data_IF_515369601957
#
_entry.id   IF_515369601957
#
_cell.length_a   1.000
_cell.length_b   1.000
_cell.length_c   1.000
_cell.angle_alpha   90.00
_cell.angle_beta   90.00
_cell.angle_gamma   90.00
#
_symmetry.space_group_name_H-M   'P 1'
#
loop_
_entity.id
_entity.type
_entity.pdbx_description
1 polymer ?
#
# COMPACT_ATOMS: atom_id res chain seq x y z
N UNK A 1 44.34 4.45 -21.78
CA UNK A 1 44.20 3.46 -20.31
C UNK A 1 42.51 3.80 -19.72
N UNK A 2 41.24 2.40 -20.16
CA UNK A 2 40.00 2.88 -20.20
C UNK A 2 39.78 2.30 -18.70
N UNK A 3 39.73 2.73 -17.55
CA UNK A 3 39.43 2.66 -16.59
C UNK A 3 37.73 2.21 -16.92
N UNK A 4 37.08 0.88 -16.81
CA UNK A 4 35.88 0.42 -17.21
C UNK A 4 35.19 0.88 -16.07
N UNK A 5 34.00 1.74 -16.24
CA UNK A 5 33.47 2.52 -15.34
C UNK A 5 32.58 1.42 -14.48
N UNK A 6 33.12 0.70 -13.74
CA UNK A 6 32.18 -1.00 -12.82
C UNK A 6 31.44 -0.37 -12.48
N UNK A 7 30.10 -0.78 -13.28
CA UNK A 7 28.85 -0.62 -13.30
C UNK A 7 28.36 -0.02 -12.02
N UNK A 8 27.61 1.31 -11.05
CA UNK A 8 27.40 2.09 -10.23
C UNK A 8 25.75 1.81 -10.70
N UNK A 9 25.19 0.61 -9.87
CA UNK A 9 23.49 0.55 -9.87
C UNK A 9 23.16 1.35 -9.95
N UNK A 10 21.85 1.64 -9.83
CA UNK A 10 21.57 3.05 -9.58
C UNK A 10 21.10 2.50 -8.44
N UNK A 11 20.98 3.23 -6.99
CA UNK A 11 21.19 2.78 -5.74
C UNK A 11 19.15 2.60 -5.45
N UNK A 12 18.46 3.60 -6.88
CA UNK A 12 17.19 3.04 -6.75
C UNK A 12 16.78 1.93 -6.95
N UNK A 13 17.72 0.72 -8.19
CA UNK A 13 16.62 -0.22 -8.47
C UNK A 13 17.15 -1.54 -6.90
N UNK A 14 18.43 -1.08 -6.53
CA UNK A 14 18.23 -1.94 -5.39
C UNK A 14 17.28 -1.87 -3.71
N UNK A 15 16.89 -0.54 -3.83
CA UNK A 15 16.01 -0.54 -2.98
C UNK A 15 14.48 -1.55 -3.58
N UNK A 16 13.86 -0.99 -4.67
CA UNK A 16 12.77 -1.45 -5.30
C UNK A 16 13.31 -3.31 -4.83
N UNK A 17 14.21 -3.47 -5.49
CA UNK A 17 14.21 -5.08 -5.14
C UNK A 17 14.64 -5.62 -3.56
N UNK A 18 15.06 -4.67 -2.56
CA UNK A 18 15.06 -4.76 -1.16
C UNK A 18 13.29 -5.18 -0.48
N UNK A 19 12.52 -4.16 -1.08
CA UNK A 19 10.79 -4.09 -0.87
C UNK A 19 10.44 -5.35 -1.35
N UNK A 20 10.58 -5.06 -2.95
CA UNK A 20 10.09 -6.70 -3.13
C UNK A 20 10.45 -8.07 -2.04
N UNK A 21 11.60 -8.32 -1.96
CA UNK A 21 11.91 -8.86 -0.95
C UNK A 21 11.31 -9.32 0.23
N UNK A 22 10.65 -8.22 0.72
CA UNK A 22 10.11 -7.81 1.86
C UNK A 22 8.63 -8.40 2.21
N UNK A 23 7.98 -8.29 0.64
CA UNK A 23 6.83 -7.96 0.54
C UNK A 23 6.55 -9.80 0.17
N UNK A 24 7.32 -10.12 -0.90
CA UNK A 24 7.54 -11.89 -1.03
C UNK A 24 7.67 -12.69 0.17
N UNK A 25 8.28 -12.19 0.98
CA UNK A 25 8.50 -12.54 2.53
C UNK A 25 7.36 -12.52 3.64
N UNK A 26 7.03 -11.67 3.07
CA UNK A 26 5.59 -11.33 4.37
C UNK A 26 4.19 -11.60 3.68
N UNK A 27 4.39 -12.31 2.37
CA UNK A 27 3.34 -13.08 1.49
C UNK A 27 2.54 -14.19 2.25
N UNK A 28 3.42 -15.20 3.01
CA UNK A 28 3.02 -16.46 3.79
C UNK A 28 2.59 -15.67 4.87
N UNK A 29 2.73 -15.15 5.68
CA UNK A 29 1.84 -14.55 6.89
C UNK A 29 0.91 -13.84 6.88
N UNK A 30 0.81 -13.01 5.45
CA UNK A 30 -0.29 -12.60 4.79
C UNK A 30 -1.70 -13.14 4.79
N UNK A 31 -1.41 -14.65 4.09
CA UNK A 31 -2.36 -15.69 3.87
C UNK A 31 -3.27 -16.17 5.20
N UNK A 32 -2.12 -16.38 6.24
CA UNK A 32 -2.83 -16.80 7.98
C UNK A 32 -3.94 -16.57 8.31
N UNK A 33 -4.05 -15.17 8.13
CA UNK A 33 -5.49 -15.05 8.47
C UNK A 33 -6.73 -15.51 7.57
N UNK A 34 -6.16 -15.13 6.25
CA UNK A 34 -7.55 -15.76 5.58
C UNK A 34 -7.79 -17.40 5.37
N UNK A 35 -6.32 -18.33 5.97
CA UNK A 35 -6.81 -19.76 5.72
C UNK A 35 -7.43 -19.66 7.32
N UNK A 36 -7.30 -19.26 8.53
CA UNK A 36 -7.58 -19.47 9.06
C UNK A 36 -9.52 -18.83 9.33
N UNK A 37 -9.99 -17.59 8.56
CA UNK A 37 -11.25 -17.79 8.46
C UNK A 37 -11.79 -18.79 7.97
N UNK A 38 -11.70 -19.16 6.12
CA UNK A 38 -12.03 -20.91 6.01
C UNK A 38 -12.08 -21.59 6.93
N UNK A 39 -10.98 -21.57 7.51
CA UNK A 39 -11.16 -22.98 7.88
C UNK A 39 -11.96 -22.76 9.22
N UNK A 40 -11.87 -21.58 9.86
CA UNK A 40 -13.18 -21.33 10.92
C UNK A 40 -14.47 -21.45 10.03
N UNK A 41 -15.12 -21.13 8.66
CA UNK A 41 -15.90 -21.33 8.38
C UNK A 41 -16.53 -23.03 8.09
N UNK A 42 -15.54 -23.59 7.57
CA UNK A 42 -15.51 -24.99 6.98
C UNK A 42 -15.87 -25.54 8.56
N UNK A 43 -14.99 -25.26 9.50
CA UNK A 43 -15.23 -25.74 10.51
C UNK A 43 -16.70 -25.88 11.35
N UNK A 44 -17.07 -24.18 11.25
CA UNK A 44 -18.39 -23.99 11.56
C UNK A 44 -19.65 -24.61 10.77
N UNK A 45 -19.27 -25.02 9.78
CA UNK A 45 -20.38 -25.65 8.80
C UNK A 45 -19.97 -26.84 9.41
N UNK A 46 -18.91 -28.00 9.97
CA UNK A 46 -19.01 -29.20 9.48
C UNK A 46 -19.63 -29.19 11.06
N UNK A 47 -19.69 -28.76 11.70
CA UNK A 47 -19.69 -28.49 13.20
C UNK A 47 -21.74 -27.94 13.49
N UNK A 48 -21.64 -27.14 12.51
CA UNK A 48 -23.07 -26.65 12.70
C UNK A 48 -24.29 -27.46 11.90
N UNK A 49 -23.70 -27.94 10.76
CA UNK A 49 -24.41 -28.49 9.62
C UNK A 49 -25.70 -29.05 10.13
N UNK A 50 -25.37 -30.25 10.92
CA UNK A 50 -25.79 -30.93 11.51
C UNK A 50 -27.24 -30.46 12.31
N UNK A 51 -26.96 -29.31 13.40
CA UNK A 51 -27.90 -29.10 14.27
C UNK A 51 -28.77 -28.12 13.60
N UNK A 52 -29.05 -27.83 12.43
CA UNK A 52 -30.08 -26.83 11.53
C UNK A 52 -31.89 -27.00 11.89
N UNK A 53 -31.73 -28.10 12.70
CA UNK A 53 -33.35 -28.53 13.34
C UNK A 53 -33.43 -27.19 14.00
N UNK A 54 -34.17 -26.39 13.60
CA UNK A 54 -35.19 -25.41 14.33
C UNK A 54 -35.49 -25.68 16.05
N UNK A 55 -34.63 -25.45 17.44
CA UNK A 55 -35.37 -25.66 18.08
C UNK A 55 -36.41 -25.80 18.57
N UNK A 56 -37.38 -26.68 19.34
CA UNK A 56 -38.75 -26.11 19.84
C UNK A 56 -38.63 -24.77 20.16
N UNK A 57 -39.96 -24.42 20.15
CA UNK A 57 -40.08 -23.12 20.03
C UNK A 57 -41.07 -22.60 22.05
N UNK A 58 -39.74 -23.15 22.45
CA UNK A 58 -39.27 -23.29 24.12
C UNK A 58 -38.95 -21.46 24.06
N UNK A 59 -40.02 -20.76 24.41
CA UNK A 59 -39.90 -19.22 24.75
C UNK A 59 -39.10 -18.53 25.70
N UNK A 60 -37.34 -19.08 26.30
CA UNK A 60 -36.49 -19.08 26.62
C UNK A 60 -35.77 -18.49 25.79
N UNK A 61 -35.10 -17.01 26.67
CA UNK A 61 -33.70 -16.53 26.26
C UNK A 61 -33.40 -17.39 25.63
N UNK A 62 -32.84 -16.99 23.75
CA UNK A 62 -31.76 -17.95 23.28
C UNK A 62 -30.40 -17.83 24.21
N UNK A 63 -30.09 -19.09 24.66
CA UNK A 63 -28.91 -19.37 25.78
C UNK A 63 -27.73 -19.75 24.55
N UNK A 64 -27.22 -18.49 24.42
CA UNK A 64 -25.94 -18.71 23.77
C UNK A 64 -24.63 -17.56 23.35
N UNK A 65 -25.15 -16.35 22.79
CA UNK A 65 -25.28 -15.03 22.85
C UNK A 65 -24.06 -14.26 23.79
N UNK A 66 -23.32 -15.09 24.26
CA UNK A 66 -22.36 -14.04 25.40
C UNK A 66 -21.68 -12.82 25.13
N UNK A 67 -22.26 -11.65 25.08
CA UNK A 67 -21.89 -10.30 24.31
C UNK A 67 -20.23 -9.89 24.83
N UNK A 68 -19.97 -10.83 25.20
CA UNK A 68 -18.84 -10.43 26.46
C UNK A 68 -17.43 -10.97 25.53
N UNK A 69 -17.52 -12.18 24.64
CA UNK A 69 -17.05 -12.61 23.83
C UNK A 69 -16.25 -11.59 23.17
N UNK A 70 -16.86 -10.93 22.36
CA UNK A 70 -16.79 -10.04 21.29
C UNK A 70 -15.89 -8.67 21.73
N UNK A 71 -16.21 -8.24 22.73
CA UNK A 71 -15.74 -7.01 23.89
C UNK A 71 -13.93 -7.93 24.17
N UNK A 72 -14.09 -8.61 24.50
CA UNK A 72 -12.79 -9.16 25.11
C UNK A 72 -11.80 -8.82 23.86
N UNK A 73 -12.32 -10.09 22.87
CA UNK A 73 -11.47 -9.90 21.61
C UNK A 73 -11.36 -8.80 20.98
N UNK A 74 -11.71 -7.55 21.16
CA UNK A 74 -11.72 -6.46 20.88
C UNK A 74 -10.76 -5.71 21.15
N UNK A 75 -10.80 -5.60 22.77
CA UNK A 75 -9.82 -5.34 23.74
C UNK A 75 -8.63 -5.72 23.70
N UNK A 76 -8.30 -7.20 23.84
CA UNK A 76 -6.94 -7.75 23.67
C UNK A 76 -6.37 -7.13 22.35
N UNK A 77 -7.38 -7.01 20.75
CA UNK A 77 -6.62 -6.62 19.88
C UNK A 77 -6.14 -5.27 20.06
N UNK A 78 -7.03 -4.36 20.34
CA UNK A 78 -6.49 -2.84 20.59
C UNK A 78 -5.36 -2.34 21.29
N UNK A 79 -5.47 -3.21 22.18
CA UNK A 79 -4.00 -3.32 23.27
C UNK A 79 -3.39 -3.90 22.77
N UNK A 80 -2.83 -5.12 21.69
CA UNK A 80 -1.64 -5.45 20.87
C UNK A 80 -1.36 -4.76 19.91
N UNK A 81 -2.20 -4.20 19.33
CA UNK A 81 -2.17 -2.58 18.23
C UNK A 81 -1.31 -1.81 19.13
N UNK A 82 -1.74 -1.29 20.13
CA UNK A 82 -0.90 0.07 20.79
C UNK A 82 0.49 -0.30 20.98
N UNK A 83 0.53 -1.40 22.02
CA UNK A 83 1.89 -2.14 21.83
C UNK A 83 2.84 -2.20 20.95
N UNK A 84 2.28 -2.85 19.80
CA UNK A 84 3.06 -2.83 18.24
C UNK A 84 3.24 -1.80 17.85
N UNK A 85 2.45 -0.28 18.17
CA UNK A 85 2.89 1.24 17.43
C UNK A 85 4.07 1.54 18.02
N UNK A 86 4.11 1.23 19.45
CA UNK A 86 5.25 1.26 20.62
C UNK A 86 6.80 0.46 20.34
N UNK A 87 6.63 -0.72 19.60
CA UNK A 87 7.77 -1.09 19.24
C UNK A 87 8.00 -0.79 18.22
N UNK A 88 7.90 0.37 17.66
CA UNK A 88 8.86 1.53 16.44
C UNK A 88 8.68 0.24 15.10
N UNK A 89 8.17 -0.91 14.99
CA UNK A 89 8.21 -1.57 13.81
C UNK A 89 6.91 -1.43 12.73
N UNK A 90 6.59 -0.12 12.74
CA UNK A 90 5.61 0.16 11.55
C UNK A 90 4.76 -0.92 10.57
N UNK A 91 6.25 -1.81 10.03
CA UNK A 91 5.29 -2.51 9.28
C UNK A 91 4.47 -3.86 9.47
N UNK A 92 4.77 -4.43 10.70
CA UNK A 92 3.91 -5.24 11.35
C UNK A 92 2.76 -4.64 12.09
N UNK A 93 2.69 -3.38 12.54
CA UNK A 93 1.36 -3.24 13.42
C UNK A 93 0.68 -2.58 11.84
N UNK A 94 0.82 -2.52 10.87
CA UNK A 94 0.06 -2.29 9.41
C UNK A 94 -0.35 -3.57 9.00
N UNK A 95 0.38 -4.66 9.14
CA UNK A 95 -0.09 -5.54 8.75
C UNK A 95 -1.23 -6.37 9.53
N UNK A 96 -0.74 -6.32 10.78
CA UNK A 96 -2.04 -6.48 12.12
C UNK A 96 -3.39 -5.33 12.10
N UNK A 97 -3.18 -4.49 11.69
CA UNK A 97 -4.00 -4.01 12.08
C UNK A 97 -5.09 -4.22 10.67
N UNK A 98 -4.77 -3.75 8.95
CA UNK A 98 -5.06 -5.01 8.11
C UNK A 98 -5.91 -5.84 8.11
N UNK A 99 -4.86 -6.91 8.66
CA UNK A 99 -5.88 -8.07 8.78
C UNK A 99 -7.19 -8.04 9.59
N UNK A 100 -6.77 -7.57 10.85
CA UNK A 100 -8.24 -7.57 11.65
C UNK A 100 -9.00 -6.79 11.46
N UNK A 101 -9.00 -5.93 10.75
CA UNK A 101 -10.05 -5.03 9.77
C UNK A 101 -10.71 -5.51 8.87
N UNK A 102 -9.72 -6.46 8.20
CA UNK A 102 -10.51 -7.52 6.91
C UNK A 102 -11.47 -8.43 7.80
N UNK A 103 -11.00 -9.39 8.58
CA UNK A 103 -11.45 -10.06 9.27
C UNK A 103 -12.83 -9.77 9.83
N UNK A 104 -12.71 -8.64 10.69
CA UNK A 104 -13.97 -7.78 11.50
C UNK A 104 -15.29 -7.37 10.42
N UNK A 105 -14.35 -6.76 9.38
CA UNK A 105 -15.43 -6.42 7.98
C UNK A 105 -16.26 -8.22 7.52
N UNK A 106 -15.05 -8.88 7.14
CA UNK A 106 -15.15 -10.14 6.34
C UNK A 106 -16.84 -10.83 7.45
N UNK A 107 -16.43 -11.03 8.84
CA UNK A 107 -17.13 -11.22 9.97
C UNK A 107 -18.72 -10.66 9.90
N UNK A 108 -18.49 -8.70 9.46
CA UNK A 108 -19.75 -8.36 9.09
C UNK A 108 -20.52 -8.76 8.12
N UNK A 109 -19.87 -8.81 6.62
CA UNK A 109 -20.04 -9.18 5.52
C UNK A 109 -21.21 -10.99 5.38
N UNK A 110 -20.25 -11.73 6.42
CA UNK A 110 -20.96 -12.71 6.59
C UNK A 110 -21.98 -13.15 8.08
N UNK A 111 -22.29 -11.72 8.53
CA UNK A 111 -23.59 -11.60 9.07
C UNK A 111 -24.64 -10.83 8.57
N UNK A 112 -24.46 -9.89 7.97
CA UNK A 112 -25.78 -9.10 7.59
C UNK A 112 -25.76 -9.39 6.29
N UNK A 113 -24.65 -9.96 5.61
CA UNK A 113 -25.11 -10.28 3.61
C UNK A 113 -24.65 -9.02 3.22
N UNK A 114 -25.08 -9.07 2.47
CA UNK A 114 -24.32 -8.23 1.33
C UNK A 114 -25.29 -7.04 0.89
N UNK A 115 -26.77 -6.87 1.42
CA UNK A 115 -27.51 -5.94 1.85
C UNK A 115 -27.36 -4.67 2.42
N UNK A 116 -26.08 -5.21 3.02
CA UNK A 116 -25.41 -4.69 4.37
C UNK A 116 -24.32 -3.96 4.13
N UNK A 117 -24.25 -2.24 4.94
CA UNK A 117 -23.04 -1.60 4.54
C UNK A 117 -21.81 -2.18 4.47
N UNK A 118 -21.66 -3.22 5.20
CA UNK A 118 -20.66 -4.02 5.84
C UNK A 118 -19.35 -4.01 4.64
N UNK A 119 -19.99 -4.62 3.72
CA UNK A 119 -18.89 -4.66 2.00
C UNK A 119 -18.49 -2.97 1.78
N UNK A 120 -18.89 -2.15 1.97
CA UNK A 120 -18.27 -0.92 2.04
C UNK A 120 -17.28 -0.57 3.13
N UNK A 121 -16.68 -1.09 3.93
CA UNK A 121 -16.24 -0.45 5.07
C UNK A 121 -14.60 -1.54 3.95
N UNK A 122 -14.51 -2.33 3.49
CA UNK A 122 -13.54 -2.81 2.81
C UNK A 122 -12.59 -1.56 1.76
N UNK A 123 -13.54 -0.73 1.97
CA UNK A 123 -12.54 0.39 0.94
C UNK A 123 -11.59 0.97 1.96
N UNK A 124 -11.66 0.70 3.33
CA UNK A 124 -10.94 1.77 4.48
C UNK A 124 -9.59 0.75 4.26
N UNK A 125 -9.57 -0.69 4.68
CA UNK A 125 -8.05 -1.37 4.29
C UNK A 125 -7.24 -1.61 3.27
N UNK A 126 -8.00 -1.07 1.95
CA UNK A 126 -7.60 -1.05 0.71
C UNK A 126 -6.89 -0.20 0.21
N UNK A 127 -7.45 0.71 1.08
CA UNK A 127 -6.99 2.26 0.53
C UNK A 127 -5.68 2.35 1.98
N UNK A 128 -6.10 2.12 2.97
CA UNK A 128 -4.60 2.12 4.05
C UNK A 128 -3.90 1.16 3.24
N UNK A 129 -4.02 -0.09 2.79
CA UNK A 129 -3.07 -1.16 2.31
C UNK A 129 -2.09 -0.18 1.30
N UNK A 130 -2.99 0.88 0.38
CA UNK A 130 -1.76 1.52 -0.53
C UNK A 130 -1.64 2.40 -0.25
N UNK A 131 -1.15 3.35 0.90
CA UNK A 131 -0.63 4.12 1.60
C UNK A 131 0.48 3.70 2.56
N UNK A 132 0.35 2.50 2.84
CA UNK A 132 1.32 1.85 3.98
C UNK A 132 2.09 0.79 3.46
N UNK A 133 1.81 0.07 2.66
CA UNK A 133 2.80 -1.44 2.11
C UNK A 133 3.27 -0.75 0.39
N UNK A 134 2.18 -0.65 -0.75
CA UNK A 134 2.45 -0.45 -1.87
C UNK A 134 1.47 -0.38 -2.63
N UNK A 135 1.48 -0.04 -4.04
CA UNK A 135 0.18 0.00 -4.82
C UNK A 135 -0.05 -1.45 -4.96
N UNK A 136 0.53 -2.62 -5.42
CA UNK A 136 0.66 -3.88 -5.46
C UNK A 136 -0.40 -4.30 -4.48
N UNK A 137 0.31 -4.31 -2.89
CA UNK A 137 -0.56 -4.55 -1.99
C UNK A 137 -1.90 -4.14 -1.87
N UNK A 138 -2.28 -2.97 -2.16
CA UNK A 138 -3.68 -2.25 -2.43
C UNK A 138 -4.24 -3.30 -3.20
N UNK A 139 -3.89 -3.35 -4.84
CA UNK A 139 -4.40 -4.19 -5.77
C UNK A 139 -4.74 -5.62 -5.53
N UNK A 140 -3.48 -6.33 -5.04
CA UNK A 140 -3.89 -7.53 -4.20
C UNK A 140 -5.08 -7.77 -2.95
N UNK A 141 -4.99 -6.79 -2.58
CA UNK A 141 -6.30 -6.43 -1.70
C UNK A 141 -7.46 -6.03 -1.99
N UNK A 142 -7.26 -5.42 -3.06
CA UNK A 142 -9.03 -5.05 -3.57
C UNK A 142 -9.59 -6.31 -4.18
N UNK A 143 -8.47 -7.44 -5.09
CA UNK A 143 -8.74 -8.09 -5.71
C UNK A 143 -9.10 -9.48 -5.02
N UNK A 144 -8.78 -9.82 -3.83
CA UNK A 144 -9.14 -10.33 -2.64
C UNK A 144 -10.43 -10.22 -2.13
N UNK A 145 -10.71 -9.09 -1.75
CA UNK A 145 -11.80 -7.98 -1.24
C UNK A 145 -13.03 -8.53 -2.14
N UNK A 146 -12.87 -7.87 -3.56
CA UNK A 146 -13.86 -8.33 -4.68
C UNK A 146 -14.41 -9.88 -4.80
N UNK A 147 -13.54 -10.72 -4.96
CA UNK A 147 -13.73 -12.33 -4.65
C UNK A 147 -14.24 -12.49 -3.90
N UNK A 148 -14.16 -12.08 -2.23
CA UNK A 148 -14.83 -12.08 -1.12
C UNK A 148 -16.75 -12.01 -1.17
N UNK A 149 -16.68 -10.98 -1.84
CA UNK A 149 -17.80 -10.08 -2.34
C UNK A 149 -18.74 -10.74 -3.10
N UNK A 150 -18.22 -11.85 -4.15
CA UNK A 150 -18.44 -11.94 -5.33
C UNK A 150 -18.95 -13.84 -5.18
N UNK A 151 -18.22 -14.19 -3.83
CA UNK A 151 -18.28 -15.54 -3.18
C UNK A 151 -19.56 -15.23 -2.61
N UNK A 152 -19.40 -13.93 -1.86
CA UNK A 152 -20.78 -14.29 -0.84
C UNK A 152 -21.76 -13.99 -1.93
N UNK A 153 -22.09 -13.35 -2.43
CA UNK A 153 -23.47 -12.90 -3.44
C UNK A 153 -23.95 -14.17 -4.31
N UNK A 154 -22.99 -15.10 -4.27
CA UNK A 154 -23.02 -16.49 -5.43
C UNK A 154 -23.52 -17.20 -4.20
N UNK A 155 -23.12 -17.52 -2.60
CA UNK A 155 -24.03 -18.27 -2.07
C UNK A 155 -25.29 -17.57 -1.71
N UNK A 156 -25.30 -16.37 -1.44
CA UNK A 156 -26.64 -15.48 -1.11
C UNK A 156 -27.99 -16.23 -2.26
N UNK A 157 -27.48 -15.78 -3.63
CA UNK A 157 -28.20 -16.06 -4.68
C UNK A 157 -28.45 -18.11 -4.52
N UNK A 158 -27.83 -18.81 -4.51
CA UNK A 158 -27.95 -19.95 -4.51
C UNK A 158 -28.87 -20.81 -2.75
N UNK A 159 -29.65 -19.51 -1.95
CA UNK A 159 -29.94 -20.10 -1.01
C UNK A 159 -29.40 -20.40 0.04
N UNK A 160 -27.69 -20.29 0.14
CA UNK A 160 -27.11 -20.81 1.01
C UNK A 160 -26.35 -19.52 2.14
N UNK A 161 -27.14 -18.64 2.42
CA UNK A 161 -27.37 -17.33 3.01
C UNK A 161 -26.77 -17.76 4.48
N UNK A 162 -26.01 -17.41 5.12
CA UNK A 162 -25.63 -17.35 6.68
C UNK A 162 -26.63 -16.67 7.28
N UNK A 163 -27.89 -17.72 7.77
CA UNK A 163 -28.09 -17.59 8.97
C UNK A 163 -29.53 -16.39 8.87
N UNK A 164 -30.54 -17.15 8.93
CA UNK A 164 -32.54 -16.34 9.27
C UNK A 164 -31.78 -15.16 9.96
N UNK A 165 -32.14 -13.69 9.51
CA UNK A 165 -31.97 -12.56 10.68
C UNK A 165 -33.20 -12.60 11.17
N UNK A 166 -33.32 -12.80 12.91
CA UNK A 166 -33.89 -12.50 13.84
C UNK A 166 -33.14 -11.22 14.19
N UNK A 167 -32.84 -9.97 13.62
CA UNK A 167 -32.31 -8.86 14.62
C UNK A 167 -32.94 -8.37 15.85
N UNK A 168 -31.98 -8.49 17.06
CA UNK A 168 -32.57 -8.06 18.15
C UNK A 168 -33.17 -6.86 18.21
N UNK A 169 -34.58 -6.16 18.67
CA UNK A 169 -35.35 -4.87 18.61
C UNK A 169 -34.53 -3.64 18.64
N UNK A 170 -33.07 -4.08 19.50
CA UNK A 170 -32.63 -2.62 19.46
C UNK A 170 -31.68 -2.50 19.21
N UNK A 171 -31.35 -3.20 18.17
CA UNK A 171 -30.19 -3.07 16.85
C UNK A 171 -31.01 -2.11 15.79
N UNK A 172 -32.31 -2.94 15.28
CA UNK A 172 -32.94 -1.85 14.19
C UNK A 172 -33.75 -0.63 14.75
N UNK A 173 -33.50 -0.15 16.15
CA UNK A 173 -33.91 0.93 16.71
C UNK A 173 -32.78 1.92 16.51
N UNK A 174 -31.53 1.24 16.25
CA UNK A 174 -30.59 1.94 16.36
C UNK A 174 -29.80 2.02 14.77
N UNK A 175 -30.31 1.05 13.93
CA UNK A 175 -29.94 1.50 12.69
C UNK A 175 -29.43 2.88 11.81
N UNK A 176 -29.96 3.50 12.43
CA UNK A 176 -30.48 4.39 11.21
C UNK A 176 -28.80 5.74 11.67
N UNK A 177 -29.02 5.64 13.23
CA UNK A 177 -27.74 5.96 14.07
C UNK A 177 -26.37 5.46 13.57
N UNK A 178 -26.36 4.20 13.44
CA UNK A 178 -25.13 3.62 13.11
C UNK A 178 -24.97 3.91 11.58
N UNK A 179 -25.71 3.86 10.99
CA UNK A 179 -25.44 4.23 9.08
C UNK A 179 -24.79 5.50 9.02
N UNK A 180 -25.69 6.47 9.87
CA UNK A 180 -24.75 7.65 9.55
C UNK A 180 -23.39 7.80 10.20
N UNK A 181 -23.29 7.53 11.06
CA UNK A 181 -21.72 7.60 11.54
C UNK A 181 -21.14 6.53 10.89
N UNK A 182 -21.41 5.36 10.45
CA UNK A 182 -20.61 4.50 9.17
C UNK A 182 -20.28 5.90 7.89
N UNK A 183 -21.46 6.28 7.76
CA UNK A 183 -20.76 7.23 6.31
C UNK A 183 -20.17 8.06 6.96
N UNK A 184 -20.58 9.01 8.04
CA UNK A 184 -19.38 10.05 8.72
C UNK A 184 -17.63 9.65 8.60
N UNK A 185 -17.79 8.35 9.02
CA UNK A 185 -16.79 7.79 9.53
C UNK A 185 -15.89 7.40 8.09
N UNK A 186 -16.79 7.38 7.01
CA UNK A 186 -16.04 6.66 5.36
C UNK A 186 -15.76 8.01 4.98
N UNK A 187 -16.67 9.04 4.99
CA UNK A 187 -16.24 10.03 4.44
C UNK A 187 -14.89 10.63 5.23
N UNK A 188 -14.83 11.18 6.20
CA UNK A 188 -13.65 11.06 6.50
C UNK A 188 -12.13 10.31 6.38
N UNK A 189 -12.58 8.94 6.65
CA UNK A 189 -11.52 8.67 6.01
C UNK A 189 -11.16 8.45 4.73
N UNK A 190 -11.86 8.69 3.61
CA UNK A 190 -11.44 8.82 2.29
C UNK A 190 -10.65 10.28 2.04
N UNK A 191 -11.43 11.13 2.46
CA UNK A 191 -10.49 12.73 2.96
C UNK A 191 -9.69 12.82 3.22
N UNK A 192 -9.02 11.84 4.69
CA UNK A 192 -8.03 11.96 4.87
C UNK A 192 -6.60 11.04 4.40
N UNK A 193 -7.29 9.98 3.71
CA UNK A 193 -6.59 9.17 2.49
C UNK A 193 -5.97 10.47 0.93
N UNK A 194 -6.98 11.07 0.84
CA UNK A 194 -7.09 12.11 -0.53
C UNK A 194 -5.69 13.23 0.17
N UNK A 195 -5.99 13.24 1.44
CA UNK A 195 -4.88 14.55 1.63
C UNK A 195 -3.99 13.93 1.78
N UNK A 196 -3.65 12.75 2.22
CA UNK A 196 -2.10 12.20 2.13
C UNK A 196 -1.60 11.70 0.54
N UNK A 197 -2.45 11.23 -0.11
CA UNK A 197 -2.13 11.11 -1.64
C UNK A 197 -1.38 12.47 -2.02
N UNK A 198 -2.24 13.40 -1.97
CA UNK A 198 -2.17 15.17 -2.36
C UNK A 198 -0.71 15.58 -1.86
N UNK A 199 -0.82 15.50 -0.87
CA UNK A 199 0.73 15.96 -0.50
C UNK A 199 1.93 15.01 -0.26
N UNK A 200 1.68 13.83 -1.10
CA UNK A 200 2.87 12.99 -1.17
C UNK A 200 3.41 13.12 -3.08
N UNK A 201 2.13 13.30 -3.70
CA UNK A 201 2.25 13.85 -5.14
C UNK A 201 2.78 14.75 -5.17
N UNK A 202 2.28 15.62 -4.30
CA UNK A 202 3.05 17.75 -4.76
C UNK A 202 4.61 17.55 -4.31
N UNK A 203 4.86 16.70 -2.83
CA UNK A 203 6.11 16.27 -2.70
C UNK A 203 7.38 15.84 -3.92
N UNK A 204 6.53 14.62 -4.31
CA UNK A 204 7.49 14.35 -5.58
C UNK A 204 7.46 15.26 -6.96
N UNK A 205 6.90 15.66 -7.31
CA UNK A 205 6.67 16.53 -8.15
C UNK A 205 7.60 17.94 -7.73
N UNK A 206 7.74 18.32 -6.31
CA UNK A 206 8.63 19.52 -6.18
C UNK A 206 9.89 18.69 -6.38
N UNK A 207 10.28 17.40 -5.78
CA UNK A 207 11.42 16.78 -6.01
C UNK A 207 11.95 16.45 -7.29
N UNK A 208 11.26 16.00 -8.11
CA UNK A 208 11.13 15.62 -9.85
C UNK A 208 11.46 17.32 -10.50
N UNK A 209 10.71 18.27 -9.72
CA UNK A 209 11.97 19.82 -10.42
C UNK A 209 13.08 20.10 -9.89
N UNK A 210 13.41 19.62 -8.28
CA UNK A 210 14.30 20.17 -7.91
C UNK A 210 15.53 19.09 -8.55
N UNK A 211 15.90 18.16 -9.50
CA UNK A 211 16.41 17.23 -9.78
C UNK A 211 16.41 17.50 -11.47
N UNK A 212 15.61 18.04 -11.54
CA UNK A 212 15.39 18.93 -13.04
C UNK A 212 15.92 19.76 -13.41
N UNK A 213 15.93 20.58 -12.35
CA UNK A 213 16.82 22.00 -12.31
C UNK A 213 18.04 21.83 -11.91
N UNK A 214 18.80 20.87 -10.97
CA UNK A 214 19.85 20.65 -10.55
C UNK A 214 20.72 19.80 -12.28
N UNK A 215 20.26 19.04 -12.45
CA UNK A 215 20.66 18.27 -14.31
C UNK A 215 20.98 19.42 -15.21
N UNK A 216 19.95 20.43 -15.03
CA UNK A 216 20.49 21.58 -15.95
C UNK A 216 21.23 22.71 -15.67
N UNK A 217 21.52 22.92 -14.64
CA UNK A 217 22.54 23.57 -13.74
C UNK A 217 24.18 22.75 -13.83
N UNK A 218 24.02 21.42 -14.12
CA UNK A 218 25.35 20.50 -14.37
C UNK A 218 25.68 20.47 -15.81
N UNK A 219 24.24 20.28 -16.57
CA UNK A 219 24.61 20.26 -17.99
C UNK A 219 25.51 21.86 -18.82
N UNK A 220 24.80 23.10 -17.81
CA UNK A 220 25.33 24.51 -18.34
C UNK A 220 26.72 24.14 -17.63
N UNK A 221 26.90 24.12 -16.44
CA UNK A 221 28.64 23.72 -16.21
C UNK A 221 29.25 23.00 -17.51
N UNK A 222 29.12 21.84 -17.63
CA UNK A 222 29.74 20.94 -18.37
C UNK A 222 30.16 21.38 -19.75
N UNK A 223 28.64 22.61 -20.25
CA UNK A 223 29.08 23.11 -21.50
C UNK A 223 29.82 24.58 -21.41
N UNK A 224 29.82 25.28 -20.63
CA UNK A 224 30.89 26.42 -19.67
C UNK A 224 32.58 25.59 -19.90
N UNK A 225 32.94 24.65 -19.07
CA UNK A 225 34.02 23.31 -19.32
C UNK A 225 34.54 23.39 -20.57
N UNK A 226 33.86 22.98 -21.59
CA UNK A 226 33.61 22.30 -22.59
C UNK A 226 34.29 23.61 -23.78
N UNK A 227 33.69 24.69 -23.42
CA UNK A 227 33.98 26.10 -24.03
C UNK A 227 35.26 26.26 -23.72
N UNK A 228 35.59 26.45 -22.33
CA UNK A 228 37.05 27.06 -21.93
C UNK A 228 37.83 26.02 -21.94
N UNK A 229 37.95 24.81 -22.48
CA UNK A 229 38.79 23.77 -23.12
C UNK A 229 39.34 24.19 -24.30
N UNK A 230 38.14 24.62 -25.18
CA UNK A 230 37.91 24.46 -26.61
C UNK A 230 38.70 25.75 -26.96
N UNK A 231 38.53 27.17 -26.15
CA UNK A 231 39.65 28.25 -26.55
C UNK A 231 40.54 28.15 -26.03
N UNK A 232 40.68 27.51 -24.84
CA UNK A 232 42.32 26.73 -25.00
C UNK A 232 43.44 26.34 -26.04
N UNK A 233 42.52 25.50 -26.76
CA UNK A 233 43.32 24.35 -27.04
C UNK A 233 42.96 25.54 -28.80
N UNK A 234 42.41 26.40 -29.41
CA UNK A 234 42.43 27.17 -30.30
C UNK A 234 43.50 28.33 -29.78
N UNK A 235 43.65 28.84 -28.46
CA UNK A 235 44.77 29.55 -28.42
C UNK A 235 46.37 28.59 -28.50
N UNK A 236 46.30 27.51 -28.50
CA UNK A 236 47.49 26.87 -28.24
C UNK A 236 47.47 26.49 -29.84
N UNK A 237 46.78 26.47 -30.18
CA UNK A 237 47.06 25.55 -32.00
C UNK A 237 47.50 26.74 -32.67
N UNK A 238 46.89 28.27 -32.34
CA UNK A 238 47.19 29.39 -32.63
C UNK A 238 48.94 30.01 -32.27
N UNK A 239 49.15 29.87 -30.96
CA UNK A 239 50.56 30.06 -30.79
C UNK A 239 51.83 29.12 -31.13
N UNK A 240 51.32 27.58 -31.24
CA UNK A 240 52.22 26.85 -32.43
C UNK A 240 51.79 27.45 -33.79
N UNK A 241 51.54 28.05 -34.46
CA UNK A 241 51.55 28.75 -35.93
C UNK A 241 52.23 29.32 -35.83
N UNK A 242 51.83 30.88 -35.17
CA UNK A 242 53.29 31.81 -34.79
C UNK A 242 54.64 31.25 -34.43
N UNK A 243 54.67 30.05 -34.16
CA UNK A 243 55.94 29.43 -33.58
C UNK A 243 56.39 29.15 -34.95
N UNK A 244 56.14 28.41 -35.78
CA UNK A 244 56.07 27.78 -36.89
C UNK A 244 56.24 29.12 -38.00
N UNK A 245 55.59 29.75 -38.21
CA UNK A 245 55.83 31.08 -38.87
C UNK A 245 57.39 31.08 -38.46
N UNK A 246 57.62 31.83 -37.32
CA UNK A 246 58.69 32.51 -37.01
C UNK A 246 59.88 31.89 -37.20
N UNK A 247 59.40 30.12 -36.99
CA UNK A 247 60.94 29.26 -37.01
C UNK A 247 60.91 29.20 -38.68
N UNK A 248 59.91 29.58 -39.30
CA UNK A 248 60.59 29.46 -41.30
C UNK A 248 60.96 30.76 -41.61
N UNK A 249 60.32 31.91 -41.29
CA UNK A 249 61.32 33.25 -41.22
C UNK A 249 63.02 33.20 -40.89
N UNK A 250 63.34 32.99 -39.55
CA UNK A 250 64.41 32.14 -39.15
C UNK A 250 64.96 31.73 -40.34
N UNK A 251 64.56 30.58 -41.20
CA UNK A 251 65.56 29.66 -41.50
C UNK A 251 65.77 30.33 -42.93
N UNK A 252 64.73 31.16 -43.39
CA UNK A 252 64.67 32.18 -44.58
C UNK A 252 65.77 32.85 -44.57
N UNK A 253 65.69 33.97 -43.46
CA UNK A 253 67.05 34.68 -43.28
C UNK A 253 68.34 33.80 -43.06
N UNK A 254 68.54 32.71 -42.65
CA UNK A 254 69.79 32.16 -42.96
C UNK A 254 70.32 31.56 -44.07
N UNK A 255 69.33 31.09 -45.07
CA UNK A 255 69.82 30.89 -46.19
C UNK A 255 70.25 31.74 -47.34
N UNK A 256 69.92 33.22 -46.72
CA UNK A 256 69.84 34.80 -47.82
C UNK A 256 71.73 35.12 -47.61
#
# INVERSE_FOLDING_TARGET
MNEVVAGQSNPTDDEVGRRTALVRQTLPILMIPVLVTFVTVVLLRLTIGDSLAPPPDDGGPPAGFFPLVPIVVIAIFFTALIVLIRLRRPSLASIMLLGTWTLLTTLGVLRGGITDTAPALLVIPICAAGLLLDRAASLSLAALATLLVVSVAWLEVNGLGPVPDIDPPFITALAPYLAVGFWIGLFWTIAALTSLLTGSLQSALQESRAQAQALSALSAQLEERVAEQTERLLDQEREAATLEERSRLARDIHDT
#
